data_IF_021773777776
#
_entry.id   IF_021773777776
#
_cell.length_a   1.000
_cell.length_b   1.000
_cell.length_c   1.000
_cell.angle_alpha   90.00
_cell.angle_beta   90.00
_cell.angle_gamma   90.00
#
_symmetry.space_group_name_H-M   'P 1'
#
loop_
_entity.id
_entity.type
_entity.pdbx_description
1 polymer ?
#
# COMPACT_ATOMS: atom_id res chain seq x y z
N UNK A 1 12.03 -5.11 -13.17
CA UNK A 1 11.96 -3.43 -13.37
C UNK A 1 11.37 -4.00 -14.89
N UNK A 2 10.57 -2.91 -15.77
CA UNK A 2 9.97 -2.88 -16.87
C UNK A 2 10.24 -1.28 -17.49
N UNK A 3 11.16 -0.67 -18.65
CA UNK A 3 12.07 0.53 -18.51
C UNK A 3 10.78 0.67 -19.76
N UNK A 4 10.68 2.11 -20.08
CA UNK A 4 9.41 2.67 -21.25
C UNK A 4 10.02 2.00 -22.25
N UNK A 5 11.32 1.98 -22.77
CA UNK A 5 12.06 1.16 -24.04
C UNK A 5 10.94 -0.05 -24.25
N UNK A 6 11.08 -1.02 -22.98
CA UNK A 6 10.44 -2.09 -23.22
C UNK A 6 9.07 -1.78 -23.67
N UNK A 7 8.41 -1.20 -22.40
CA UNK A 7 6.58 -0.91 -22.57
C UNK A 7 6.47 -0.33 -23.95
N UNK A 8 7.38 0.50 -24.83
CA UNK A 8 7.32 0.97 -26.11
C UNK A 8 7.58 -0.31 -26.93
N UNK A 9 8.49 -0.53 -26.87
CA UNK A 9 8.42 -2.49 -27.87
C UNK A 9 7.38 -3.14 -27.80
N UNK A 10 6.85 -3.44 -26.63
CA UNK A 10 5.51 -4.10 -26.24
C UNK A 10 4.21 -3.60 -27.28
N UNK A 11 4.40 -2.36 -27.04
CA UNK A 11 3.06 -1.40 -27.50
C UNK A 11 2.95 -1.95 -29.39
N UNK A 12 4.43 -1.47 -29.69
CA UNK A 12 4.49 -1.82 -31.47
C UNK A 12 4.95 -3.32 -31.56
N UNK A 13 4.56 -4.07 -30.93
CA UNK A 13 4.95 -5.55 -30.91
C UNK A 13 6.34 -5.67 -31.32
N UNK A 14 7.22 -4.72 -30.95
CA UNK A 14 9.25 -4.72 -31.45
C UNK A 14 9.47 -5.39 -30.78
N UNK A 15 10.99 -5.17 -30.58
CA UNK A 15 11.96 -5.98 -30.17
C UNK A 15 12.46 -5.49 -29.11
N UNK A 16 13.17 -5.91 -28.03
CA UNK A 16 13.90 -5.29 -27.07
C UNK A 16 15.20 -5.68 -27.02
N UNK A 17 16.11 -4.69 -26.81
CA UNK A 17 17.14 -4.93 -27.02
C UNK A 17 17.97 -5.34 -25.69
N UNK A 18 18.73 -6.98 -25.47
CA UNK A 18 19.80 -6.87 -24.23
C UNK A 18 20.85 -6.33 -24.04
N UNK A 19 21.06 -5.30 -23.19
CA UNK A 19 22.14 -4.82 -22.67
C UNK A 19 23.51 -5.50 -21.89
N UNK A 20 24.12 -5.61 -21.94
CA UNK A 20 25.34 -6.03 -21.35
C UNK A 20 25.71 -5.02 -20.02
N UNK A 21 25.35 -5.84 -18.46
CA UNK A 21 25.08 -5.30 -17.51
C UNK A 21 26.48 -4.11 -17.05
N UNK A 22 27.91 -4.11 -17.67
CA UNK A 22 28.90 -4.15 -17.02
C UNK A 22 28.95 -2.65 -18.45
N UNK A 23 29.29 -3.65 -19.71
CA UNK A 23 29.51 -2.33 -20.43
C UNK A 23 28.09 -1.90 -21.43
N UNK A 24 27.68 -2.00 -21.40
CA UNK A 24 25.69 -1.12 -21.92
C UNK A 24 25.93 -1.64 -23.09
N UNK A 25 27.07 -2.45 -23.66
CA UNK A 25 26.88 -2.83 -25.14
C UNK A 25 25.20 -3.74 -25.17
N UNK A 26 25.03 -3.93 -26.80
CA UNK A 26 24.04 -4.49 -27.18
C UNK A 26 24.39 -6.08 -27.39
N UNK A 27 23.78 -7.19 -26.88
CA UNK A 27 24.21 -8.46 -26.84
C UNK A 27 23.26 -9.08 -28.10
N UNK A 28 21.48 -8.85 -27.67
CA UNK A 28 20.97 -9.50 -28.74
C UNK A 28 19.83 -8.43 -28.48
N UNK A 29 18.31 -8.66 -29.88
CA UNK A 29 17.37 -8.11 -29.96
C UNK A 29 16.32 -9.22 -29.70
N UNK A 30 15.31 -9.01 -28.87
CA UNK A 30 14.96 -10.28 -28.11
C UNK A 30 13.06 -9.81 -28.45
N UNK A 31 12.41 -10.50 -28.75
CA UNK A 31 10.42 -9.45 -28.75
C UNK A 31 10.46 -9.50 -27.69
N UNK A 32 9.47 -8.62 -27.33
CA UNK A 32 9.50 -8.03 -26.08
C UNK A 32 7.97 -8.81 -25.31
N UNK A 33 7.28 -9.20 -26.40
CA UNK A 33 5.84 -9.87 -26.42
C UNK A 33 5.86 -11.20 -25.17
N UNK A 34 6.55 -12.42 -25.63
CA UNK A 34 6.79 -13.48 -24.90
C UNK A 34 7.75 -13.17 -23.83
N UNK A 35 7.97 -12.08 -23.65
CA UNK A 35 9.09 -12.07 -21.95
C UNK A 35 7.32 -11.24 -21.17
N UNK A 36 6.81 -10.54 -21.30
CA UNK A 36 5.46 -9.83 -20.84
C UNK A 36 4.49 -10.90 -20.43
N UNK A 37 4.36 -11.70 -21.65
CA UNK A 37 3.48 -12.89 -21.27
C UNK A 37 3.91 -13.80 -20.28
N UNK A 38 5.19 -14.22 -20.19
CA UNK A 38 5.84 -15.11 -19.12
C UNK A 38 5.99 -14.19 -17.92
N UNK A 39 5.81 -12.73 -18.08
CA UNK A 39 5.89 -12.09 -16.39
C UNK A 39 3.99 -12.05 -16.16
N UNK A 40 3.20 -12.16 -17.13
CA UNK A 40 1.95 -12.02 -17.05
C UNK A 40 1.46 -13.92 -16.33
N UNK A 41 2.04 -14.48 -17.22
CA UNK A 41 1.85 -15.84 -16.67
C UNK A 41 2.47 -16.36 -15.30
N UNK A 42 3.10 -15.87 -14.82
CA UNK A 42 4.34 -16.56 -13.43
C UNK A 42 2.99 -15.53 -13.04
N UNK A 43 2.37 -14.34 -12.48
CA UNK A 43 2.49 -13.95 -11.63
C UNK A 43 0.64 -14.07 -11.68
N UNK A 44 -0.15 -14.74 -12.69
CA UNK A 44 -1.43 -15.54 -12.88
C UNK A 44 -1.48 -17.00 -11.98
N UNK A 45 -0.12 -17.56 -12.16
CA UNK A 45 0.26 -18.63 -11.48
C UNK A 45 -0.01 -18.53 -9.72
N UNK A 46 0.81 -17.74 -9.39
CA UNK A 46 1.60 -17.55 -7.89
C UNK A 46 1.17 -16.01 -7.29
N UNK A 47 1.14 -15.65 -8.27
CA UNK A 47 0.96 -13.56 -7.50
C UNK A 47 2.30 -13.17 -7.69
N UNK A 48 3.48 -14.04 -8.39
CA UNK A 48 5.11 -13.11 -8.01
C UNK A 48 5.26 -13.69 -9.71
N UNK A 49 6.07 -12.15 -10.57
CA UNK A 49 6.50 -11.18 -9.64
C UNK A 49 5.56 -9.87 -10.03
N UNK A 50 5.82 -8.94 -9.02
CA UNK A 50 5.18 -7.67 -9.13
C UNK A 50 6.18 -7.08 -10.30
N UNK A 51 5.64 -5.69 -10.64
CA UNK A 51 6.72 -4.88 -11.50
C UNK A 51 6.99 -3.96 -11.08
N UNK A 52 8.13 -3.06 -11.38
CA UNK A 52 8.27 -1.72 -11.28
C UNK A 52 8.35 -1.07 -12.64
N UNK A 53 7.94 0.25 -12.46
CA UNK A 53 8.22 0.66 -13.79
C UNK A 53 9.63 1.62 -13.25
N UNK A 54 10.79 1.78 -14.37
CA UNK A 54 11.90 2.24 -13.80
C UNK A 54 12.15 3.40 -14.36
N UNK A 55 11.79 3.71 -15.54
CA UNK A 55 11.91 5.33 -15.79
C UNK A 55 11.02 6.23 -15.16
N UNK A 56 9.61 5.75 -14.58
CA UNK A 56 8.63 6.75 -13.80
C UNK A 56 9.44 6.71 -12.47
N UNK A 57 10.04 5.78 -12.07
CA UNK A 57 10.63 5.71 -10.70
C UNK A 57 11.67 6.86 -10.85
N UNK A 58 12.67 6.61 -12.03
CA UNK A 58 14.13 7.71 -12.26
C UNK A 58 13.67 9.39 -12.52
N UNK A 59 12.30 9.07 -13.42
CA UNK A 59 11.74 10.88 -13.36
C UNK A 59 11.17 11.53 -12.24
N UNK A 60 10.54 10.62 -11.19
CA UNK A 60 10.03 11.02 -9.88
C UNK A 60 11.52 11.25 -8.72
N UNK A 61 12.48 10.78 -8.96
CA UNK A 61 13.41 10.95 -8.14
C UNK A 61 13.63 11.86 -7.29
N UNK A 62 13.34 12.45 -5.95
CA UNK A 62 13.25 13.98 -5.78
C UNK A 62 15.14 14.26 -5.57
N UNK A 63 16.06 13.40 -5.53
CA UNK A 63 17.39 13.51 -4.88
C UNK A 63 18.32 12.97 -6.24
N UNK A 64 18.09 13.30 -7.28
CA UNK A 64 18.91 12.77 -8.48
C UNK A 64 20.55 12.62 -8.46
N UNK A 65 20.99 13.61 -7.47
CA UNK A 65 22.43 13.96 -7.24
C UNK A 65 23.14 13.28 -6.10
N UNK A 66 22.16 12.29 -5.51
CA UNK A 66 22.97 10.94 -4.55
C UNK A 66 22.40 9.86 -5.39
N UNK A 67 22.16 9.63 -6.71
CA UNK A 67 22.49 8.90 -7.35
C UNK A 67 21.32 8.34 -8.07
N UNK A 68 21.75 7.10 -9.16
CA UNK A 68 20.58 6.31 -9.46
C UNK A 68 20.23 5.31 -9.03
N UNK A 69 18.61 5.38 -8.92
CA UNK A 69 17.91 4.23 -8.28
C UNK A 69 18.54 2.45 -8.81
N UNK A 70 18.73 1.69 -7.34
CA UNK A 70 19.63 1.12 -7.61
C UNK A 70 18.84 -0.41 -7.24
N UNK A 71 18.06 -0.07 -6.32
CA UNK A 71 17.38 -1.48 -5.59
C UNK A 71 15.77 -0.46 -5.24
N UNK A 72 14.99 -1.65 -4.67
CA UNK A 72 13.19 -1.37 -4.11
C UNK A 72 13.84 -2.52 -3.01
N UNK A 73 12.63 -2.00 -1.80
CA UNK A 73 12.48 -2.52 -0.75
C UNK A 73 11.16 -4.20 -1.17
N UNK A 74 11.32 -5.13 -0.91
CA UNK A 74 10.79 -6.03 -0.88
C UNK A 74 9.07 -6.38 -1.31
N UNK A 75 8.68 -5.06 -1.16
CA UNK A 75 7.08 -4.65 -1.50
C UNK A 75 7.03 -3.65 -2.23
N UNK A 76 8.54 -3.00 -2.59
CA UNK A 76 8.15 -1.89 -4.15
C UNK A 76 8.06 -0.34 -3.28
N UNK A 77 7.92 -0.16 -1.64
CA UNK A 77 7.09 0.66 -1.53
C UNK A 77 8.18 2.00 -1.25
N UNK A 78 9.70 1.42 -0.86
CA UNK A 78 10.73 2.66 -1.02
C UNK A 78 11.72 2.12 -2.24
N UNK A 79 12.08 3.42 -2.37
CA UNK A 79 13.04 3.59 -3.79
C UNK A 79 14.59 3.74 -2.84
N UNK A 80 15.43 3.22 -3.26
CA UNK A 80 16.73 3.37 -2.55
C UNK A 80 18.34 3.26 -3.85
N UNK A 81 19.50 4.05 -3.58
CA UNK A 81 20.28 3.65 -3.85
C UNK A 81 21.35 2.82 -3.32
N UNK A 82 22.02 2.38 -4.12
CA UNK A 82 23.33 1.63 -3.80
C UNK A 82 23.75 1.85 -2.25
N UNK A 83 23.63 0.93 -1.13
CA UNK A 83 23.85 1.09 0.07
C UNK A 83 23.03 1.87 1.00
N UNK A 84 22.02 2.48 0.33
CA UNK A 84 21.17 2.88 1.95
C UNK A 84 20.21 2.13 2.11
N UNK A 85 19.68 2.88 3.28
CA UNK A 85 18.69 2.34 4.01
C UNK A 85 17.76 3.40 4.24
N UNK A 86 16.12 2.85 4.95
CA UNK A 86 15.34 4.51 5.14
C UNK A 86 14.51 3.59 6.45
N UNK A 87 13.79 4.53 7.07
CA UNK A 87 13.12 4.29 8.20
C UNK A 87 11.95 4.87 7.96
N UNK A 88 11.14 3.54 8.17
CA UNK A 88 9.76 3.92 8.03
C UNK A 88 8.44 3.54 9.03
N UNK A 89 7.47 4.39 9.01
CA UNK A 89 6.75 4.95 10.14
C UNK A 89 4.89 4.58 9.10
N UNK A 90 3.74 4.23 9.87
CA UNK A 90 2.74 4.42 9.17
C UNK A 90 2.08 5.01 10.21
N UNK A 91 0.64 6.22 9.78
CA UNK A 91 -0.28 6.45 10.55
C UNK A 91 -1.39 5.48 10.75
N UNK A 92 -1.98 5.29 11.36
CA UNK A 92 -3.43 4.65 11.68
C UNK A 92 -4.57 5.50 11.54
N UNK A 93 -5.03 5.51 10.43
CA UNK A 93 -5.66 6.65 9.69
C UNK A 93 -7.42 6.63 10.14
N UNK A 94 -7.98 4.74 10.78
CA UNK A 94 -8.72 4.85 11.57
C UNK A 94 -9.11 5.58 13.18
N UNK A 95 -8.03 5.91 13.35
CA UNK A 95 -7.80 6.40 14.40
C UNK A 95 -7.73 7.95 14.63
N UNK A 96 -8.02 8.58 13.13
CA UNK A 96 -7.47 10.12 12.53
C UNK A 96 -8.91 10.55 12.36
N UNK A 97 -9.74 9.69 12.61
CA UNK A 97 -11.56 10.26 12.16
C UNK A 97 -12.26 10.58 13.53
N UNK A 98 -12.95 11.47 13.25
CA UNK A 98 -13.66 12.18 14.74
C UNK A 98 -14.75 11.41 14.67
N UNK A 99 -15.24 10.81 15.96
CA UNK A 99 -16.41 10.42 16.24
C UNK A 99 -17.74 11.17 17.04
N UNK A 100 -17.83 12.26 16.76
CA UNK A 100 -18.71 12.60 17.33
C UNK A 100 -20.42 12.33 17.16
N UNK A 101 -21.20 12.43 18.42
CA UNK A 101 -22.21 11.39 18.53
C UNK A 101 -23.52 12.78 17.56
N UNK A 102 -23.61 13.96 17.81
CA UNK A 102 -23.64 14.92 16.94
C UNK A 102 -23.87 15.06 15.65
N UNK A 103 -22.50 14.97 14.41
CA UNK A 103 -21.72 15.29 13.58
C UNK A 103 -21.68 13.79 12.74
N UNK A 104 -21.91 14.29 11.44
CA UNK A 104 -21.00 13.01 10.36
C UNK A 104 -19.11 13.00 10.86
N UNK A 105 -18.89 11.29 10.85
CA UNK A 105 -17.81 11.38 11.03
C UNK A 105 -16.76 12.03 9.58
N UNK A 106 -15.71 12.62 10.31
CA UNK A 106 -14.84 13.52 9.40
C UNK A 106 -13.40 13.05 10.10
N UNK A 107 -12.36 13.41 9.09
CA UNK A 107 -10.91 13.68 9.11
C UNK A 107 -10.70 14.79 10.21
N UNK A 108 -10.21 14.13 11.45
CA UNK A 108 -9.60 15.00 12.29
C UNK A 108 -7.68 15.69 11.90
N UNK A 109 -8.44 16.46 11.03
CA UNK A 109 -6.80 17.33 10.22
C UNK A 109 -5.34 17.68 11.37
N UNK A 110 -6.48 18.36 12.52
CA UNK A 110 -5.58 19.21 13.74
C UNK A 110 -4.87 17.67 14.47
N UNK A 111 -5.20 16.64 14.64
CA UNK A 111 -4.64 15.39 15.50
C UNK A 111 -3.88 14.90 14.20
N UNK A 112 -3.89 14.92 12.93
CA UNK A 112 -3.22 13.89 11.79
C UNK A 112 -2.22 14.90 11.63
N UNK A 113 -2.13 16.00 11.77
CA UNK A 113 -1.04 17.28 11.68
C UNK A 113 -0.41 16.65 12.37
N UNK A 114 -0.76 16.90 14.00
CA UNK A 114 0.59 16.69 14.96
C UNK A 114 1.15 15.19 14.70
N UNK A 115 0.35 14.12 14.41
CA UNK A 115 0.75 12.91 14.38
C UNK A 115 1.77 13.09 13.13
N UNK A 116 1.80 13.73 12.41
CA UNK A 116 2.59 13.79 11.31
C UNK A 116 3.85 14.26 11.61
N UNK A 117 3.86 15.96 12.88
CA UNK A 117 5.20 16.66 13.13
C UNK A 117 5.74 15.70 14.07
N UNK A 118 4.71 14.79 14.77
CA UNK A 118 5.94 14.21 15.73
C UNK A 118 6.18 12.45 14.74
N UNK A 119 5.55 11.96 13.97
CA UNK A 119 6.02 11.38 13.64
C UNK A 119 7.68 11.34 12.44
N UNK A 120 7.14 12.89 12.06
CA UNK A 120 8.32 13.05 10.99
C UNK A 120 9.79 13.04 11.89
N UNK A 121 9.77 14.00 12.83
CA UNK A 121 10.81 13.91 13.76
C UNK A 121 11.17 12.73 14.52
N UNK A 122 10.07 11.71 14.90
CA UNK A 122 10.61 10.05 15.46
C UNK A 122 11.56 9.68 14.41
N UNK A 123 10.97 9.60 13.10
CA UNK A 123 11.65 9.01 11.80
C UNK A 123 13.31 9.68 11.71
N UNK A 124 13.34 10.59 11.76
CA UNK A 124 14.26 11.28 11.71
C UNK A 124 15.20 11.20 13.00
N UNK A 125 15.09 11.18 14.11
CA UNK A 125 15.83 10.69 15.20
C UNK A 125 16.05 9.29 15.03
N UNK A 126 15.95 8.57 14.64
CA UNK A 126 16.05 6.65 14.17
C UNK A 126 17.24 7.19 13.51
N UNK A 127 18.24 8.16 13.23
CA UNK A 127 19.06 8.15 12.12
C UNK A 127 20.37 8.06 13.58
N UNK A 128 19.72 8.86 14.74
CA UNK A 128 20.73 8.76 15.33
C UNK A 128 21.27 8.14 16.25
N UNK A 129 20.11 7.19 16.90
CA UNK A 129 19.61 6.30 17.48
C UNK A 129 20.15 4.80 16.94
N UNK A 130 20.19 4.55 15.71
CA UNK A 130 20.40 3.44 14.50
C UNK A 130 22.50 2.76 14.49
N UNK A 131 22.13 1.79 14.92
CA UNK A 131 23.86 1.51 14.57
C UNK A 131 23.60 0.56 12.86
N UNK A 132 23.94 1.02 11.77
CA UNK A 132 24.15 0.57 10.61
C UNK A 132 24.91 -0.70 10.59
N UNK A 133 25.03 -1.68 9.55
CA UNK A 133 25.50 -2.83 9.44
C UNK A 133 26.54 -2.29 8.96
N UNK A 134 27.09 -1.50 8.45
CA UNK A 134 28.69 -1.22 8.04
C UNK A 134 28.76 0.35 7.64
N UNK A 135 30.24 0.75 7.99
CA UNK A 135 29.97 2.66 7.62
C UNK A 135 30.08 2.68 6.39
N UNK A 136 29.82 2.25 4.97
CA UNK A 136 29.20 2.20 3.72
C UNK A 136 27.62 2.37 4.12
N UNK A 137 27.42 1.74 4.44
CA UNK A 137 25.54 2.11 4.59
C UNK A 137 25.19 3.42 5.89
N UNK A 138 25.94 3.51 6.79
CA UNK A 138 26.05 4.74 7.55
C UNK A 138 26.33 5.97 6.66
N UNK A 139 27.19 6.00 5.82
CA UNK A 139 27.76 7.06 5.72
C UNK A 139 26.38 7.40 4.15
N UNK A 140 25.58 6.45 3.23
CA UNK A 140 24.88 6.63 1.97
C UNK A 140 23.99 7.11 2.37
N UNK A 141 23.31 6.54 3.97
CA UNK A 141 21.83 7.07 4.31
C UNK A 141 22.16 8.23 5.10
N UNK A 142 22.95 8.74 5.85
CA UNK A 142 23.19 9.70 6.52
C UNK A 142 23.40 11.15 5.36
N UNK A 143 23.36 10.60 3.87
CA UNK A 143 23.55 11.67 2.99
C UNK A 143 22.47 12.46 2.77
N UNK A 144 21.50 11.53 2.46
CA UNK A 144 20.14 11.63 2.06
C UNK A 144 18.75 12.15 3.12
N UNK A 145 19.36 10.74 4.53
CA UNK A 145 18.63 11.16 5.48
C UNK A 145 16.94 10.50 5.45
N UNK A 146 16.73 9.62 4.33
CA UNK A 146 15.68 9.42 3.68
C UNK A 146 14.43 8.39 4.73
N UNK A 147 13.57 9.07 4.64
CA UNK A 147 12.12 8.06 5.86
C UNK A 147 11.17 8.12 5.14
N UNK A 148 10.48 7.36 5.03
CA UNK A 148 8.95 7.20 4.46
C UNK A 148 7.94 7.20 5.26
N UNK A 149 7.04 8.14 5.79
CA UNK A 149 6.30 8.36 6.59
C UNK A 149 5.13 7.72 5.50
N UNK A 150 4.15 7.00 5.71
CA UNK A 150 2.94 6.33 5.33
C UNK A 150 1.72 6.65 5.72
N UNK A 151 0.61 5.66 6.01
CA UNK A 151 -0.62 5.26 6.24
C UNK A 151 -1.14 3.96 6.62
N UNK A 152 -1.70 3.35 7.13
CA UNK A 152 -2.58 1.99 7.63
C UNK A 152 -3.64 2.45 7.85
N UNK A 153 -4.89 1.72 8.01
CA UNK A 153 -6.32 1.60 8.24
C UNK A 153 -6.78 2.38 7.37
N UNK A 154 -6.77 2.66 5.78
CA UNK A 154 -7.71 3.50 4.88
C UNK A 154 -9.09 2.74 4.44
N UNK A 155 -8.86 1.27 4.49
CA UNK A 155 -10.43 0.37 4.35
C UNK A 155 -11.16 0.73 5.91
N UNK A 156 -10.79 0.99 6.85
CA UNK A 156 -10.96 0.96 8.35
C UNK A 156 -12.01 2.47 8.12
N UNK A 157 -10.93 3.66 7.83
CA UNK A 157 -11.40 4.95 7.84
C UNK A 157 -12.55 5.27 6.87
N UNK A 158 -12.52 4.53 5.94
CA UNK A 158 -13.62 4.66 4.76
C UNK A 158 -15.10 3.63 5.55
N UNK A 159 -14.41 2.52 6.37
CA UNK A 159 -16.16 2.27 6.63
C UNK A 159 -16.76 3.39 7.82
N UNK A 160 -15.80 3.81 8.74
CA UNK A 160 -15.88 4.80 9.77
C UNK A 160 -16.82 6.22 9.14
N UNK A 161 -16.10 6.96 8.21
CA UNK A 161 -16.71 7.64 7.36
C UNK A 161 -18.09 7.40 6.72
N UNK A 162 -18.69 6.00 6.36
CA UNK A 162 -19.52 5.70 5.79
C UNK A 162 -19.38 5.84 3.79
N UNK A 163 -18.26 5.94 3.40
CA UNK A 163 -17.46 5.94 2.22
C UNK A 163 -17.33 4.26 1.76
N UNK A 164 -17.62 4.35 0.83
CA UNK A 164 -17.12 3.01 -0.31
C UNK A 164 -16.19 3.04 -0.85
N UNK A 165 -14.96 1.95 -0.54
CA UNK A 165 -13.65 2.34 -0.79
C UNK A 165 -13.77 2.29 -2.53
N UNK A 166 -14.56 1.67 -3.68
CA UNK A 166 -15.02 1.90 -4.77
C UNK A 166 -15.77 2.86 -5.56
N UNK A 167 -15.59 4.06 -4.66
CA UNK A 167 -15.80 5.09 -5.38
C UNK A 167 -15.16 6.64 -5.77
N UNK A 168 -15.61 7.59 -6.06
CA UNK A 168 -14.98 8.77 -6.12
C UNK A 168 -14.62 9.38 -5.40
N UNK A 169 -15.28 8.97 -4.60
CA UNK A 169 -15.32 10.19 -2.84
C UNK A 169 -13.58 9.24 -2.35
N UNK A 170 -13.94 7.94 -2.55
CA UNK A 170 -12.89 7.37 -1.80
C UNK A 170 -11.26 7.74 -2.28
N UNK A 171 -11.40 7.90 -3.85
CA UNK A 171 -10.50 8.37 -4.61
C UNK A 171 -9.69 9.65 -3.80
N UNK A 172 -10.77 10.84 -3.97
CA UNK A 172 -11.01 12.52 -3.54
C UNK A 172 -9.86 12.37 -1.94
N UNK A 173 -10.73 11.74 -0.91
CA UNK A 173 -10.44 11.58 0.25
C UNK A 173 -9.00 10.71 0.42
N UNK A 174 -8.53 10.08 -0.28
CA UNK A 174 -7.26 9.38 -0.56
C UNK A 174 -5.93 10.50 -0.89
N UNK A 175 -6.58 11.58 -2.04
CA UNK A 175 -5.54 12.20 -2.28
C UNK A 175 -5.77 13.22 -1.56
N UNK A 176 -6.69 13.83 -1.11
CA UNK A 176 -6.87 14.87 0.36
C UNK A 176 -5.78 14.41 1.44
N UNK A 177 -5.81 13.13 2.12
CA UNK A 177 -5.13 12.60 3.23
C UNK A 177 -3.52 12.34 2.57
N UNK A 178 -3.29 11.83 1.74
CA UNK A 178 -2.11 11.66 1.60
C UNK A 178 -1.26 13.34 1.05
N UNK A 179 -2.40 14.05 0.52
CA UNK A 179 -1.64 15.81 -0.30
C UNK A 179 -1.30 16.41 1.37
N UNK A 180 -2.08 16.15 2.61
CA UNK A 180 -1.95 16.66 3.82
C UNK A 180 -0.50 16.31 4.26
N UNK A 181 -0.83 14.90 4.70
CA UNK A 181 0.42 14.35 4.89
C UNK A 181 2.11 14.66 4.52
N UNK A 182 1.79 15.02 3.08
CA UNK A 182 3.01 14.89 2.56
C UNK A 182 3.73 16.55 2.71
N UNK A 183 2.28 17.76 2.53
CA UNK A 183 2.68 19.14 2.98
C UNK A 183 3.22 19.35 4.24
N UNK A 184 2.80 19.05 5.09
CA UNK A 184 2.73 18.63 6.99
C UNK A 184 4.23 17.81 6.78
N UNK A 185 4.56 16.92 6.79
CA UNK A 185 5.71 16.48 6.69
C UNK A 185 7.04 17.09 6.17
N UNK A 186 6.80 18.05 4.63
CA UNK A 186 7.90 18.82 4.93
C UNK A 186 8.20 19.97 5.38
N UNK A 187 6.98 20.15 5.91
CA UNK A 187 7.04 21.92 6.45
C UNK A 187 7.67 21.49 8.06
N UNK A 188 7.73 20.50 8.75
CA UNK A 188 8.05 19.52 9.82
C UNK A 188 9.71 19.47 9.34
N UNK A 189 10.10 18.75 8.68
CA UNK A 189 11.71 18.58 7.73
C UNK A 189 11.89 19.79 7.47
N UNK A 190 11.42 21.03 7.25
CA UNK A 190 12.04 22.57 6.96
C UNK A 190 12.57 22.92 8.58
N UNK A 191 11.60 22.64 9.16
CA UNK A 191 11.73 23.18 10.58
C UNK A 191 12.68 22.12 11.38
N UNK A 192 13.50 21.07 11.01
CA UNK A 192 13.97 20.37 11.46
C UNK A 192 15.29 20.56 11.13
N UNK A 193 15.15 21.09 9.84
CA UNK A 193 16.75 21.69 8.79
C UNK A 193 17.25 22.63 9.67
N UNK A 194 16.23 23.74 10.05
CA UNK A 194 16.58 25.32 10.71
C UNK A 194 17.31 24.59 12.49
N UNK A 195 16.62 24.06 13.04
CA UNK A 195 16.87 23.13 14.63
C UNK A 195 18.17 22.61 14.19
N UNK A 196 18.29 21.39 13.82
CA UNK A 196 19.66 20.61 13.37
C UNK A 196 20.61 20.35 12.22
N UNK A 197 20.25 21.10 11.73
CA UNK A 197 20.98 21.43 10.16
C UNK A 197 20.07 20.58 8.88
N UNK A 198 20.00 21.24 7.57
CA UNK A 198 19.70 20.22 6.54
C UNK A 198 21.00 18.80 6.55
N UNK A 199 20.38 18.07 5.71
CA UNK A 199 20.77 16.80 5.63
C UNK A 199 21.74 17.38 4.22
N UNK A 200 23.13 16.12 4.43
CA UNK A 200 24.25 16.93 3.06
C UNK A 200 23.49 16.70 1.76
N UNK A 201 22.94 16.16 1.48
CA UNK A 201 22.62 16.55 -0.35
C UNK A 201 21.97 18.12 -0.79
N UNK A 202 21.18 18.48 0.08
CA UNK A 202 20.83 20.03 0.16
C UNK A 202 21.57 21.05 0.67
N UNK A 203 22.47 20.78 1.39
CA UNK A 203 23.78 21.60 1.68
C UNK A 203 24.64 22.52 0.53
N UNK A 204 24.54 21.82 -1.03
CA UNK A 204 24.81 22.53 -2.07
C UNK A 204 23.70 23.92 -2.26
N UNK A 205 24.76 25.05 -2.86
CA UNK A 205 23.53 25.88 -3.42
C UNK A 205 22.45 26.34 -4.20
N UNK A 206 22.35 24.93 -4.70
CA UNK A 206 21.22 24.51 -5.92
C UNK A 206 20.37 23.91 -5.73
N UNK A 207 20.12 23.93 -4.13
CA UNK A 207 18.12 23.57 -3.95
C UNK A 207 17.79 24.96 -3.07
N UNK A 208 16.81 24.98 -4.11
CA UNK A 208 16.03 26.02 -3.36
C UNK A 208 15.32 25.69 -1.95
N UNK A 209 14.73 24.73 -1.33
CA UNK A 209 14.75 24.11 -0.24
C UNK A 209 15.33 23.59 0.29
N UNK A 210 15.46 23.94 1.54
CA UNK A 210 16.53 23.52 2.92
C UNK A 210 15.96 22.19 3.42
N UNK A 211 15.60 20.91 3.48
CA UNK A 211 14.89 20.12 4.42
C UNK A 211 15.92 19.12 5.47
N UNK A 212 15.91 18.86 6.19
CA UNK A 212 16.56 17.46 7.09
C UNK A 212 16.63 15.97 6.41
N UNK A 213 15.60 15.92 5.51
CA UNK A 213 14.83 14.69 4.98
C UNK A 213 15.20 14.85 3.43
N UNK A 214 15.52 14.31 2.87
CA UNK A 214 15.63 13.78 1.14
C UNK A 214 14.16 13.31 0.63
N UNK A 215 14.05 12.55 1.16
CA UNK A 215 12.52 12.22 1.26
C UNK A 215 11.58 12.32 2.33
N UNK A 216 10.77 12.19 2.40
CA UNK A 216 9.27 12.25 3.77
C UNK A 216 8.23 10.83 3.57
N UNK A 217 7.81 10.44 2.45
CA UNK A 217 6.85 9.94 2.16
C UNK A 217 6.72 8.38 1.43
N UNK A 218 6.19 7.51 2.14
CA UNK A 218 6.29 6.18 1.25
C UNK A 218 4.54 5.57 1.71
N UNK A 219 4.27 4.48 0.98
CA UNK A 219 3.09 3.89 1.65
C UNK A 219 3.59 2.58 1.56
N UNK A 220 3.90 1.92 3.00
CA UNK A 220 4.23 0.66 3.13
C UNK A 220 3.12 -0.31 3.11
N UNK A 221 3.05 -1.82 2.90
CA UNK A 221 1.80 -2.51 3.18
C UNK A 221 1.55 -3.11 4.60
N UNK A 222 2.49 -3.06 5.69
CA UNK A 222 1.75 -2.46 6.95
C UNK A 222 1.43 -3.84 7.36
N UNK A 223 1.47 -5.11 6.64
CA UNK A 223 0.77 -6.43 7.28
C UNK A 223 0.99 -6.56 8.95
N UNK A 224 1.88 -6.72 9.32
CA UNK A 224 1.94 -7.51 10.83
C UNK A 224 1.67 -5.63 11.44
N UNK A 225 2.18 -4.60 11.20
CA UNK A 225 1.70 -3.45 11.88
C UNK A 225 0.74 -2.95 12.22
N UNK A 226 -0.40 -3.50 11.11
CA UNK A 226 -1.67 -3.21 10.86
C UNK A 226 -2.51 -3.92 12.31
N UNK A 227 -2.24 -5.31 11.90
CA UNK A 227 -2.72 -6.00 13.06
C UNK A 227 -2.71 -5.49 14.03
N UNK A 228 -1.47 -5.53 14.72
CA UNK A 228 -0.55 -4.79 16.29
C UNK A 228 -1.89 -3.74 16.59
N UNK A 229 -1.97 -2.51 15.64
CA UNK A 229 -2.88 -1.15 15.37
C UNK A 229 -4.38 -1.82 15.57
N UNK A 230 -4.61 -3.04 15.45
CA UNK A 230 -6.26 -3.85 15.14
C UNK A 230 -6.94 -2.57 13.45
N UNK A 231 -6.10 -2.23 12.85
CA UNK A 231 -6.66 -1.56 11.38
C UNK A 231 -5.94 -2.60 10.30
N UNK A 232 -6.91 -1.94 9.27
CA UNK A 232 -6.82 -2.34 7.79
C UNK A 232 -5.23 -2.41 7.59
N UNK A 233 -4.52 -3.09 6.57
CA UNK A 233 -3.43 -2.67 5.80
C UNK A 233 -3.08 -1.93 4.51
N UNK A 234 -2.35 -0.45 4.97
CA UNK A 234 -1.70 0.51 4.30
C UNK A 234 -3.13 0.94 3.31
N UNK A 235 -3.12 1.12 2.35
CA UNK A 235 -4.28 2.15 1.66
C UNK A 235 -5.32 0.74 0.93
N UNK A 236 -5.25 -0.73 1.33
CA UNK A 236 -6.39 -1.72 0.88
C UNK A 236 -7.06 -1.61 1.46
N UNK A 237 -8.40 -2.05 0.78
CA UNK A 237 -9.64 -2.50 1.32
C UNK A 237 -8.97 -3.39 2.14
N UNK A 238 -10.74 -3.14 3.25
CA UNK A 238 -10.25 -4.65 4.53
C UNK A 238 -10.52 -6.31 3.53
N UNK A 239 -9.55 -6.81 3.60
CA UNK A 239 -9.41 -8.05 3.30
C UNK A 239 -10.84 -8.86 3.06
N UNK A 240 -11.60 -8.91 4.28
CA UNK A 240 -13.05 -9.20 4.78
C UNK A 240 -13.28 -9.40 5.77
N UNK A 241 -14.62 -9.40 6.31
CA UNK A 241 -15.44 -8.89 7.42
C UNK A 241 -15.24 -9.78 8.58
N UNK A 242 -14.48 -10.97 7.79
CA UNK A 242 -14.55 -12.17 9.03
C UNK A 242 -13.62 -13.05 7.91
N UNK A 243 -12.78 -13.82 8.23
CA UNK A 243 -11.49 -14.34 8.04
C UNK A 243 -10.80 -15.45 9.06
N UNK A 244 -9.68 -16.33 8.60
CA UNK A 244 -8.72 -17.06 8.74
C UNK A 244 -7.58 -16.70 8.27
N UNK A 245 -6.66 -16.00 9.34
CA UNK A 245 -4.98 -15.87 9.04
C UNK A 245 -4.23 -17.25 10.08
N UNK A 246 -3.73 -17.58 8.70
CA UNK A 246 -2.70 -18.24 8.96
C UNK A 246 -1.26 -17.83 9.35
N UNK A 247 -0.70 -17.98 10.91
CA UNK A 247 0.39 -17.22 11.49
C UNK A 247 1.15 -18.16 11.00
N UNK A 248 3.16 -17.77 11.05
CA UNK A 248 4.14 -18.55 10.79
C UNK A 248 4.82 -19.91 11.66
N UNK A 249 3.82 -19.57 13.17
CA UNK A 249 3.05 -20.99 13.74
C UNK A 249 2.51 -21.90 13.40
N UNK A 250 2.12 -21.76 12.02
CA UNK A 250 0.77 -22.80 11.26
C UNK A 250 -0.47 -22.32 11.97
N UNK A 251 -0.48 -21.83 13.37
CA UNK A 251 -1.28 -21.90 14.13
C UNK A 251 -2.83 -20.62 12.93
N UNK A 252 -3.97 -20.61 13.31
CA UNK A 252 -5.00 -19.52 12.76
C UNK A 252 -5.15 -18.59 13.47
N UNK A 253 -5.82 -17.40 13.29
CA UNK A 253 -6.07 -16.62 14.17
C UNK A 253 -7.66 -15.99 13.41
N UNK A 254 -8.79 -16.18 13.86
CA UNK A 254 -9.63 -15.34 13.50
C UNK A 254 -9.87 -13.98 13.64
N UNK A 255 -9.88 -13.27 12.56
CA UNK A 255 -9.99 -11.57 12.50
C UNK A 255 -11.30 -11.48 11.75
N UNK A 256 -11.78 -10.46 12.87
CA UNK A 256 -12.74 -9.62 12.62
C UNK A 256 -13.48 -8.49 12.83
N UNK A 257 -14.07 -7.77 11.76
CA UNK A 257 -14.13 -6.34 11.27
C UNK A 257 -15.11 -5.36 12.19
N UNK A 258 -14.57 -5.32 13.43
CA UNK A 258 -15.26 -4.17 14.65
C UNK A 258 -16.02 -3.26 13.70
N UNK A 259 -15.60 -2.63 12.77
CA UNK A 259 -16.47 -1.19 12.50
C UNK A 259 -17.56 -2.07 11.78
N UNK A 260 -17.60 -3.20 11.06
CA UNK A 260 -18.74 -3.54 10.04
C UNK A 260 -19.92 -4.24 11.69
N UNK A 261 -19.51 -4.82 12.94
CA UNK A 261 -20.07 -5.21 13.78
C UNK A 261 -20.80 -4.45 14.74
N UNK A 262 -19.83 -3.28 14.96
CA UNK A 262 -20.62 -2.52 15.50
C UNK A 262 -21.69 -1.67 14.64
N UNK A 263 -21.59 -1.42 13.46
CA UNK A 263 -22.73 -1.28 12.33
C UNK A 263 -24.21 -2.19 12.61
N UNK A 264 -23.71 -3.29 12.12
CA UNK A 264 -24.53 -4.58 12.09
C UNK A 264 -25.10 -4.47 13.61
N UNK A 265 -24.92 -4.71 14.70
CA UNK A 265 -25.36 -3.90 15.73
C UNK A 265 -26.24 -2.97 16.31
N UNK A 266 -26.08 -2.47 15.27
CA UNK A 266 -27.00 -0.69 15.57
C UNK A 266 -28.20 -0.72 14.85
N UNK A 267 -28.06 -1.36 13.45
CA UNK A 267 -29.08 -2.06 12.69
C UNK A 267 -29.88 -3.40 13.02
N UNK A 268 -29.61 -3.68 13.94
CA UNK A 268 -30.46 -5.04 14.86
C UNK A 268 -30.32 -6.52 14.27
N UNK A 269 -29.19 -6.38 13.45
CA UNK A 269 -28.87 -7.29 12.86
C UNK A 269 -28.60 -8.59 13.22
N UNK A 270 -28.74 -9.88 13.13
CA UNK A 270 -28.33 -11.29 13.41
C UNK A 270 -26.33 -11.70 12.84
N UNK A 271 -25.83 -10.71 13.74
CA UNK A 271 -24.38 -10.86 13.61
C UNK A 271 -23.56 -12.62 13.60
N UNK A 272 -24.25 -13.59 14.06
CA UNK A 272 -24.30 -14.64 14.44
C UNK A 272 -24.40 -15.42 13.05
N UNK A 273 -25.45 -15.14 12.48
CA UNK A 273 -25.83 -15.65 11.54
C UNK A 273 -24.77 -15.33 9.77
N UNK A 274 -24.65 -13.80 9.95
CA UNK A 274 -24.48 -13.07 9.04
C UNK A 274 -22.57 -13.60 9.13
N UNK A 275 -21.96 -13.78 10.29
CA UNK A 275 -20.66 -14.32 10.21
C UNK A 275 -20.77 -15.74 9.86
N UNK A 276 -21.46 -16.90 10.34
CA UNK A 276 -21.32 -18.28 9.36
C UNK A 276 -21.57 -17.88 8.42
N UNK A 277 -22.37 -17.10 7.42
CA UNK A 277 -22.59 -17.44 6.10
C UNK A 277 -21.01 -16.67 5.29
N UNK A 278 -20.70 -15.63 6.07
CA UNK A 278 -19.73 -14.96 5.22
C UNK A 278 -18.28 -16.17 5.70
N UNK A 279 -18.09 -16.70 6.68
CA UNK A 279 -16.93 -17.45 6.69
C UNK A 279 -17.08 -18.90 5.71
N UNK A 280 -18.42 -19.32 5.28
CA UNK A 280 -18.84 -20.14 4.16
C UNK A 280 -18.21 -19.43 2.99
N UNK A 281 -17.85 -18.50 3.03
CA UNK A 281 -17.08 -17.75 1.40
C UNK A 281 -18.76 -17.19 0.75
N UNK A 282 -19.63 -16.99 1.34
CA UNK A 282 -20.93 -16.06 1.36
C UNK A 282 -20.45 -14.56 0.92
N UNK A 283 -20.74 -13.94 -0.15
CA UNK A 283 -20.76 -12.53 -0.25
C UNK A 283 -21.35 -11.54 0.78
N UNK A 284 -21.09 -10.13 0.96
CA UNK A 284 -21.96 -9.41 2.08
C UNK A 284 -23.26 -9.15 1.07
N UNK A 285 -22.97 -8.93 -0.57
CA UNK A 285 -23.66 -8.44 -1.18
C UNK A 285 -25.65 -9.37 -1.41
N UNK A 286 -24.72 -10.88 -1.38
CA UNK A 286 -25.66 -11.99 -1.38
C UNK A 286 -26.78 -12.03 -0.11
N UNK A 287 -26.57 -11.45 1.29
CA UNK A 287 -27.41 -11.66 2.41
C UNK A 287 -28.50 -10.91 1.99
N UNK A 288 -29.53 -11.73 2.21
CA UNK A 288 -30.87 -10.48 2.13
C UNK A 288 -30.98 -9.80 3.34
N UNK A 289 -30.61 -10.58 4.49
CA UNK A 289 -31.02 -10.03 5.90
C UNK A 289 -29.75 -8.60 5.87
N UNK A 290 -28.82 -8.47 5.00
CA UNK A 290 -28.11 -7.14 5.65
C UNK A 290 -28.90 -6.26 4.07
N UNK A 291 -29.25 -5.01 4.89
CA UNK A 291 -29.39 -3.54 4.46
C UNK A 291 -28.75 -3.17 3.50
N UNK A 292 -29.15 -2.44 2.13
CA UNK A 292 -28.38 -2.17 1.17
C UNK A 292 -27.14 -1.17 1.66
N UNK A 293 -27.64 0.26 2.34
CA UNK A 293 -26.68 0.94 2.58
C UNK A 293 -25.21 0.36 3.14
N UNK A 294 -25.59 -0.89 4.02
CA UNK A 294 -24.73 -1.77 4.46
C UNK A 294 -23.68 -2.48 3.75
N UNK A 295 -24.27 -2.86 2.86
CA UNK A 295 -23.18 -3.83 1.47
C UNK A 295 -22.70 -2.73 0.74
N UNK A 296 -23.48 -1.52 0.47
CA UNK A 296 -22.91 -0.35 -0.24
C UNK A 296 -20.98 0.14 0.16
N UNK A 297 -21.57 0.67 1.45
CA UNK A 297 -20.01 0.84 2.54
C UNK A 297 -18.96 -0.22 2.87
N UNK A 298 -19.37 -1.45 3.07
CA UNK A 298 -18.93 -2.42 3.91
C UNK A 298 -18.47 -3.48 2.86
N UNK A 299 -17.67 -2.86 1.50
CA UNK A 299 -17.13 -3.52 0.02
C UNK A 299 -15.65 -3.97 0.51
N UNK A 300 -15.40 -5.42 0.14
CA UNK A 300 -14.17 -6.24 0.69
C UNK A 300 -13.37 -5.96 -0.48
N UNK A 301 -12.02 -6.42 -0.33
CA UNK A 301 -11.19 -7.00 -1.29
C UNK A 301 -11.38 -7.33 -2.41
N UNK A 302 -12.56 -8.46 -2.33
CA UNK A 302 -12.81 -9.26 -3.44
C UNK A 302 -13.61 -8.36 -4.13
N UNK A 303 -14.83 -7.62 -3.51
CA UNK A 303 -16.01 -6.63 -4.70
C UNK A 303 -15.50 -5.66 -5.16
N UNK A 304 -14.10 -5.12 -5.11
CA UNK A 304 -13.08 -3.94 -5.50
C UNK A 304 -13.06 -4.33 -6.77
N UNK A 305 -13.48 -4.01 -8.03
CA UNK A 305 -12.48 -3.81 -8.91
C UNK A 305 -10.96 -3.63 -9.50
N UNK A 306 -10.36 -4.23 -10.25
CA UNK A 306 -8.74 -3.82 -10.45
C UNK A 306 -8.78 -1.92 -11.08
N UNK A 307 -9.58 -1.35 -11.59
CA UNK A 307 -9.68 -0.16 -11.95
C UNK A 307 -9.84 0.33 -10.52
N UNK A 308 -10.78 0.35 -9.34
CA UNK A 308 -10.82 1.14 -8.24
C UNK A 308 -9.45 0.54 -7.31
N UNK A 309 -8.51 -0.49 -7.74
CA UNK A 309 -7.54 -0.53 -6.71
C UNK A 309 -6.62 0.69 -7.42
N UNK A 310 -6.18 0.90 -8.91
CA UNK A 310 -5.41 1.44 -9.52
C UNK A 310 -5.84 3.04 -8.96
N UNK A 311 -6.72 3.52 -9.35
CA UNK A 311 -7.48 4.88 -8.89
C UNK A 311 -7.16 4.96 -7.63
N UNK A 312 -7.23 4.51 -6.46
CA UNK A 312 -6.53 4.85 -5.29
C UNK A 312 -4.88 4.54 -5.06
N UNK A 313 -4.49 3.97 -5.65
CA UNK A 313 -2.81 3.66 -5.84
C UNK A 313 -2.40 4.66 -6.34
N UNK A 314 -3.36 5.14 -7.83
CA UNK A 314 -3.15 7.02 -8.10
C UNK A 314 -2.99 7.75 -7.29
N UNK A 315 -4.13 7.99 -6.74
CA UNK A 315 -4.61 9.28 -5.70
C UNK A 315 -3.39 9.34 -4.58
N UNK A 316 -2.79 7.70 -3.90
CA UNK A 316 -1.79 7.81 -3.34
C UNK A 316 -0.89 8.71 -3.77
N UNK A 317 -0.15 7.64 -4.61
CA UNK A 317 1.69 8.23 -5.62
C UNK A 317 1.29 9.40 -6.01
N UNK A 318 0.83 10.35 -6.61
CA UNK A 318 0.69 11.38 -6.63
C UNK A 318 1.38 12.44 -5.78
N UNK A 319 1.27 11.92 -4.64
CA UNK A 319 1.61 12.80 -3.67
C UNK A 319 2.73 12.08 -2.54
N UNK A 320 2.64 10.71 -3.15
CA UNK A 320 4.21 9.98 -2.13
C UNK A 320 5.58 10.14 -3.00
N UNK A 321 6.78 10.53 -1.83
CA UNK A 321 8.03 11.04 -2.44
C UNK A 321 8.22 9.70 -3.19
N UNK A 322 8.52 8.56 -2.52
CA UNK A 322 9.06 7.36 -2.71
C UNK A 322 7.80 6.69 -3.22
N UNK A 323 7.47 4.98 -2.99
CA UNK A 323 6.62 4.48 -3.78
C UNK A 323 5.56 3.75 -3.04
N UNK A 324 4.65 3.36 -3.70
CA UNK A 324 2.96 2.79 -2.86
C UNK A 324 3.09 1.56 -3.45
N UNK A 325 3.06 0.53 -2.24
CA UNK A 325 2.76 -0.69 -1.80
C UNK A 325 1.33 -0.87 -1.81
N UNK A 326 1.01 -1.63 -3.05
CA UNK A 326 -0.73 -2.39 -3.08
C UNK A 326 -0.81 -3.34 -4.35
N UNK A 327 -1.35 -4.15 -3.72
CA UNK A 327 -2.01 -5.65 -4.62
C UNK A 327 -3.54 -5.09 -5.10
N UNK A 328 -3.39 -5.66 -6.47
CA UNK A 328 -4.62 -5.71 -6.85
C UNK A 328 -5.25 -7.32 -6.69
N UNK A 329 -6.29 -7.59 -5.98
CA UNK A 329 -6.80 -8.48 -5.41
C UNK A 329 -8.06 -9.07 -6.57
N UNK A 330 -7.77 -10.44 -6.93
CA UNK A 330 -8.59 -11.08 -8.15
C UNK A 330 -9.13 -12.14 -7.88
N UNK A 331 -10.37 -12.14 -8.10
CA UNK A 331 -11.22 -13.85 -7.87
C UNK A 331 -10.55 -15.11 -8.28
N UNK A 332 -10.72 -15.73 -7.80
CA UNK A 332 -9.67 -17.18 -8.07
C UNK A 332 -10.14 -17.81 -9.94
N UNK A 333 -11.37 -16.80 -10.77
CA UNK A 333 -11.74 -17.23 -11.69
C UNK A 333 -10.85 -16.33 -12.92
N UNK A 334 -10.38 -15.07 -12.50
CA UNK A 334 -9.51 -13.91 -13.21
C UNK A 334 -8.68 -14.77 -14.23
N UNK A 335 -8.73 -14.04 -15.44
CA UNK A 335 -7.98 -14.45 -15.94
C UNK A 335 -6.60 -13.99 -16.94
N UNK A 336 -5.69 -14.34 -17.21
CA UNK A 336 -4.06 -13.84 -17.44
C UNK A 336 -4.48 -12.55 -18.39
N UNK A 337 -5.23 -12.31 -19.02
CA UNK A 337 -5.69 -11.13 -19.94
C UNK A 337 -5.97 -10.02 -18.96
N UNK A 338 -6.69 -10.30 -18.04
CA UNK A 338 -7.21 -9.43 -17.35
C UNK A 338 -5.63 -8.85 -16.63
N UNK A 339 -5.04 -9.97 -15.50
CA UNK A 339 -3.69 -9.17 -15.39
C UNK A 339 -2.85 -8.55 -15.96
N UNK A 340 -2.64 -8.79 -17.50
CA UNK A 340 -2.12 -8.65 -18.98
C UNK A 340 -2.30 -6.56 -18.26
N UNK A 341 -4.07 -6.46 -18.35
CA UNK A 341 -4.18 -5.18 -19.03
C UNK A 341 -4.39 -4.43 -17.80
N UNK A 342 -3.93 -5.27 -16.09
CA UNK A 342 -4.09 -4.48 -15.01
C UNK A 342 -2.33 -3.73 -15.48
N UNK A 343 -1.33 -4.41 -15.63
CA UNK A 343 -0.13 -4.13 -16.02
C UNK A 343 0.42 -2.53 -16.60
N UNK A 344 -0.73 -3.25 -18.04
CA UNK A 344 -0.47 -1.93 -18.93
C UNK A 344 -1.09 -0.49 -18.46
N UNK A 345 -2.17 -0.94 -17.76
CA UNK A 345 -2.83 0.18 -17.30
C UNK A 345 -1.86 0.95 -16.14
N UNK A 346 -1.57 0.25 -15.21
CA UNK A 346 -0.70 0.72 -14.44
C UNK A 346 0.42 1.64 -14.73
N UNK A 347 1.37 0.87 -16.00
CA UNK A 347 1.83 1.95 -16.81
C UNK A 347 1.29 2.87 -16.66
N UNK A 348 0.54 3.39 -17.95
CA UNK A 348 -0.41 4.25 -18.66
C UNK A 348 -0.87 5.21 -17.88
N UNK A 349 -1.29 4.79 -16.41
CA UNK A 349 -1.39 5.79 -15.11
C UNK A 349 -0.22 6.19 -14.41
N UNK A 350 0.72 5.91 -15.06
CA UNK A 350 1.94 6.63 -14.27
C UNK A 350 2.39 5.86 -12.90
N UNK A 351 2.25 5.38 -12.57
CA UNK A 351 2.38 4.31 -11.29
C UNK A 351 3.93 3.66 -11.46
N UNK A 352 4.67 3.85 -10.55
CA UNK A 352 5.60 3.70 -9.67
C UNK A 352 5.98 2.30 -9.83
N UNK A 353 4.64 0.85 -9.28
CA UNK A 353 5.00 -0.10 -9.45
C UNK A 353 3.35 -0.75 -9.06
N UNK A 354 3.55 -2.41 -9.33
CA UNK A 354 1.96 -2.88 -8.94
C UNK A 354 1.95 -4.33 -8.89
N UNK A 355 1.68 -5.00 -7.90
CA UNK A 355 1.16 -6.15 -7.32
C UNK A 355 0.27 -6.59 -7.81
N UNK A 356 0.21 -8.09 -8.21
CA UNK A 356 -1.23 -8.41 -8.90
C UNK A 356 -1.49 -10.19 -7.35
N UNK A 357 -2.63 -10.17 -7.12
CA UNK A 357 -2.71 -11.49 -6.17
C UNK A 357 -4.12 -12.01 -6.85
N UNK A 358 -4.00 -13.34 -7.17
CA UNK A 358 -5.23 -14.13 -7.76
C UNK A 358 -5.95 -15.06 -6.61
N UNK A 359 -6.80 -14.59 -6.12
CA UNK A 359 -7.61 -15.69 -5.14
C UNK A 359 -7.54 -17.30 -4.89
N UNK A 360 -6.52 -18.15 -4.49
CA UNK A 360 -6.16 -19.72 -4.13
C UNK A 360 -5.01 -19.67 -5.60
N UNK A 361 -3.96 -18.92 -5.99
CA UNK A 361 -3.21 -19.20 -6.81
C UNK A 361 -1.63 -19.70 -5.90
N UNK A 362 -2.11 -19.76 -4.51
CA UNK A 362 -0.93 -20.37 -3.89
C UNK A 362 -1.65 -21.61 -2.71
N UNK A 363 -0.79 -22.61 -2.90
CA UNK A 363 -1.61 -23.69 -1.71
C UNK A 363 -1.86 -23.25 -0.63
N UNK A 364 -0.70 -22.15 0.24
CA UNK A 364 -0.31 -22.28 1.31
C UNK A 364 -0.63 -20.66 2.02
N UNK A 365 -1.80 -20.35 0.92
CA UNK A 365 -2.81 -18.92 1.39
C UNK A 365 -2.31 -18.04 2.58
N UNK A 366 -1.93 -16.98 3.16
CA UNK A 366 -1.77 -17.11 4.45
C UNK A 366 -3.30 -16.18 5.04
N UNK A 367 -4.29 -15.60 4.16
CA UNK A 367 -5.55 -15.35 4.68
C UNK A 367 -6.79 -16.40 3.88
N UNK A 368 -7.69 -16.85 4.57
CA UNK A 368 -8.60 -18.00 4.29
C UNK A 368 -10.11 -17.50 4.64
N UNK A 369 -11.18 -18.26 3.76
CA UNK A 369 -12.28 -17.99 4.22
C UNK A 369 -13.20 -19.52 5.14
N UNK A 370 -12.13 -20.31 3.51
CA UNK A 370 -12.73 -22.16 4.33
C UNK A 370 -11.71 -22.32 5.37
N UNK A 371 -12.40 -22.23 6.68
CA UNK A 371 -11.70 -23.19 7.75
C UNK A 371 -12.80 -23.53 9.01
N UNK A 372 -12.25 -24.18 9.61
CA UNK A 372 -12.85 -24.85 10.44
C UNK A 372 -13.94 -23.74 11.79
N UNK A 373 -14.86 -23.38 11.64
CA UNK A 373 -16.19 -22.59 11.97
C UNK A 373 -16.07 -22.36 13.60
N UNK A 374 -15.41 -23.61 14.02
CA UNK A 374 -15.14 -23.89 15.43
C UNK A 374 -14.17 -22.43 16.11
N UNK A 375 -13.36 -21.97 15.64
CA UNK A 375 -13.00 -20.55 16.42
C UNK A 375 -13.74 -19.64 16.06
N UNK A 376 -14.91 -19.41 15.25
CA UNK A 376 -15.93 -18.33 14.83
C UNK A 376 -17.35 -18.63 16.21
N UNK A 377 -17.00 -19.99 16.63
CA UNK A 377 -18.38 -20.10 17.28
C UNK A 377 -17.94 -19.81 18.97
N UNK A 378 -16.35 -19.86 18.67
CA UNK A 378 -15.66 -19.88 20.51
C UNK A 378 -15.54 -18.35 20.35
N UNK A 379 -15.08 -17.68 19.55
CA UNK A 379 -15.18 -15.87 19.75
C UNK A 379 -16.69 -15.33 19.70
N UNK A 380 -17.69 -15.82 19.02
CA UNK A 380 -19.18 -15.63 19.12
C UNK A 380 -19.39 -15.94 20.65
N UNK A 381 -19.08 -17.26 20.76
CA UNK A 381 -19.41 -17.40 22.75
C UNK A 381 -18.53 -16.48 23.59
N UNK A 382 -17.47 -15.84 23.47
CA UNK A 382 -16.68 -15.31 24.39
C UNK A 382 -16.72 -13.80 23.89
N UNK A 383 -17.86 -13.07 23.05
CA UNK A 383 -18.10 -11.66 23.07
C UNK A 383 -19.47 -11.60 23.13
N UNK A 384 -20.35 -12.51 23.81
CA UNK A 384 -21.67 -12.53 24.15
C UNK A 384 -23.14 -12.51 22.98
N UNK A 385 -22.48 -13.28 21.82
CA UNK A 385 -23.93 -13.82 21.15
C UNK A 385 -23.71 -15.27 21.04
#
# INVERSE_FOLDING_TARGET
SLSDSFMSSLEHNGVYQLLDPVSGEAIEDIPAEPIFEAIVDASWRNGDPGVIFADTIARDNPVPELGQFGAVSGCGEQIMIEHESCFLGSINLAAMITHQQQNPASVDWEKLGDTVDTAVRFLDNTYEASTFASEKIARVSKLGRKIGLGVMGLGDAFYILQIPYNSEKAVEITREIVAYIKRRAYSCSEALAKEKGSCPVFSSASHAHSRRNATLTTIAPTGTISMIAGCSAGIEPVFRLVYLRRLASGKHLLEVNRNFIRKAFEAGLDIPHIFKDLIRGHKLDELKSVPQHLKQVFVTAQDVSAEWHLNIQRAAQQHTDNAVSKTVNLPCNADRREIRQIYLKAYQMGLKGITVYRDMSRDNQPLSCSGDSSLLDAWLKANGY
#
